data_IF_718493062353
#
_entry.id   IF_718493062353
#
_cell.length_a   1.000
_cell.length_b   1.000
_cell.length_c   1.000
_cell.angle_alpha   90.00
_cell.angle_beta   90.00
_cell.angle_gamma   90.00
#
_symmetry.space_group_name_H-M   'P 1'
#
loop_
_entity.id
_entity.type
_entity.pdbx_description
1 polymer ?
#
# COMPACT_ATOMS: atom_id res chain seq x y z
N UNK A 1 -6.33 -2.40 -5.31
CA UNK A 1 -6.18 -2.32 -4.32
C UNK A 1 -7.54 -2.55 -3.02
N UNK A 2 -7.69 -3.46 -2.32
CA UNK A 2 -8.87 -3.64 -1.45
C UNK A 2 -9.29 -2.50 -0.40
N UNK A 3 -10.64 -2.28 -0.65
CA UNK A 3 -11.48 -1.03 0.58
C UNK A 3 -12.13 -1.73 0.94
N UNK A 4 -11.93 -1.30 2.34
CA UNK A 4 -12.18 -1.94 3.21
C UNK A 4 -12.78 -0.61 4.19
N UNK A 5 -14.28 -1.07 4.95
CA UNK A 5 -14.95 -0.42 5.48
C UNK A 5 -14.28 0.13 7.26
N UNK A 6 -13.90 1.18 7.47
CA UNK A 6 -13.75 1.47 8.82
C UNK A 6 -14.12 1.89 9.73
N UNK A 7 -13.69 1.88 10.73
CA UNK A 7 -14.81 2.14 12.31
C UNK A 7 -15.02 3.58 12.06
N UNK A 8 -16.49 3.77 12.40
CA UNK A 8 -16.59 5.38 13.05
C UNK A 8 -16.14 6.22 14.30
N UNK A 9 -15.95 5.70 15.25
CA UNK A 9 -15.28 5.40 16.65
C UNK A 9 -13.55 5.97 15.91
N UNK A 10 -12.84 6.65 16.43
CA UNK A 10 -11.26 7.48 15.72
C UNK A 10 -10.89 6.43 16.78
N UNK A 11 -11.06 6.26 18.17
CA UNK A 11 -10.00 5.34 19.08
C UNK A 11 -9.90 4.05 18.44
N UNK A 12 -11.33 3.60 17.78
CA UNK A 12 -11.10 1.99 17.59
C UNK A 12 -10.54 2.22 16.50
N UNK A 13 -10.80 3.22 15.55
CA UNK A 13 -10.00 3.33 13.89
C UNK A 13 -8.68 3.41 13.99
N UNK A 14 -7.99 4.42 15.19
CA UNK A 14 -6.36 4.30 15.75
C UNK A 14 -6.12 3.06 15.91
N UNK A 15 -6.80 2.44 16.73
CA UNK A 15 -6.04 1.15 17.34
C UNK A 15 -5.73 0.44 15.97
N UNK A 16 -7.11 -0.09 14.86
CA UNK A 16 -7.04 -1.06 13.81
C UNK A 16 -5.52 -0.46 13.05
N UNK A 17 -5.96 0.82 13.06
CA UNK A 17 -4.47 1.47 12.21
C UNK A 17 -3.38 0.87 12.55
N UNK A 18 -2.84 0.98 13.84
CA UNK A 18 -1.75 0.98 14.31
C UNK A 18 -1.31 -0.58 14.13
N UNK A 19 -2.50 -1.64 14.43
CA UNK A 19 -2.39 -3.00 14.38
C UNK A 19 -2.11 -3.70 12.82
N UNK A 20 -2.86 -2.80 12.11
CA UNK A 20 -2.70 -3.44 10.50
C UNK A 20 -1.27 -2.64 9.95
N UNK A 21 -0.46 -1.34 10.41
CA UNK A 21 0.55 -1.04 9.65
C UNK A 21 1.61 -1.82 10.02
N UNK A 22 1.62 -2.21 11.47
CA UNK A 22 2.33 -3.36 11.99
C UNK A 22 2.12 -4.85 11.46
N UNK A 23 1.11 -5.52 11.10
CA UNK A 23 1.00 -6.56 10.68
C UNK A 23 1.74 -6.38 9.05
N UNK A 24 1.20 -5.27 8.26
CA UNK A 24 1.94 -5.07 7.04
C UNK A 24 3.31 -5.08 6.90
N UNK A 25 4.23 -4.59 8.70
CA UNK A 25 5.42 -3.97 8.56
C UNK A 25 6.06 -5.55 8.42
N UNK A 26 5.31 -6.40 9.42
CA UNK A 26 5.84 -7.98 9.70
C UNK A 26 5.57 -8.79 8.30
N UNK A 27 4.14 -8.93 7.71
CA UNK A 27 4.53 -9.52 6.29
C UNK A 27 5.58 -9.28 5.27
N UNK A 28 5.89 -7.54 5.25
CA UNK A 28 6.59 -7.25 4.38
C UNK A 28 8.08 -7.70 4.67
N UNK A 29 8.41 -8.09 5.93
CA UNK A 29 9.91 -8.42 6.50
C UNK A 29 10.12 -9.74 6.07
N UNK A 30 8.84 -10.39 6.70
CA UNK A 30 8.85 -12.26 6.49
C UNK A 30 9.14 -12.44 4.93
N UNK A 31 8.05 -12.05 4.15
CA UNK A 31 7.90 -12.07 2.69
C UNK A 31 9.51 -12.12 2.12
N UNK A 32 10.81 -11.12 2.28
CA UNK A 32 11.64 -11.60 1.87
C UNK A 32 12.64 -12.37 2.89
N UNK A 33 12.56 -12.85 4.04
CA UNK A 33 13.37 -14.34 4.38
C UNK A 33 12.60 -15.40 3.25
N UNK A 34 11.67 -15.61 3.52
CA UNK A 34 11.08 -16.65 3.18
C UNK A 34 11.22 -17.16 1.45
N UNK A 35 11.14 -15.55 0.68
CA UNK A 35 11.05 -15.87 -0.73
C UNK A 35 12.15 -14.16 -1.00
N UNK A 36 13.78 -14.98 -0.92
CA UNK A 36 14.88 -14.09 -1.16
C UNK A 36 14.98 -13.57 -2.33
N UNK A 37 14.64 -11.57 -2.55
CA UNK A 37 14.87 -11.74 -4.56
C UNK A 37 16.77 -10.97 -4.53
N UNK A 38 17.46 -11.50 -5.04
CA UNK A 38 19.07 -11.37 -5.39
C UNK A 38 18.84 -9.13 -5.65
N UNK A 39 17.81 -9.48 -6.87
CA UNK A 39 17.89 -8.10 -7.18
C UNK A 39 17.33 -7.15 -6.21
N UNK A 40 16.32 -7.41 -5.33
CA UNK A 40 16.27 -6.48 -4.62
C UNK A 40 17.25 -6.17 -3.31
N UNK A 41 17.90 -7.57 -3.14
CA UNK A 41 19.15 -7.49 -1.86
C UNK A 41 20.02 -6.45 -2.88
N UNK A 42 20.66 -6.60 -4.37
CA UNK A 42 21.68 -5.90 -4.95
C UNK A 42 21.31 -4.35 -5.15
N UNK A 43 20.12 -3.63 -4.89
CA UNK A 43 19.67 -2.67 -5.44
C UNK A 43 19.80 -2.11 -3.58
N UNK A 44 18.90 -2.81 -2.84
CA UNK A 44 19.59 -2.09 -1.47
C UNK A 44 20.50 -1.95 -0.75
N UNK A 45 21.77 -2.98 -1.23
CA UNK A 45 23.07 -2.77 -0.87
C UNK A 45 24.03 -1.59 -1.62
N UNK A 46 23.30 -1.23 -2.81
CA UNK A 46 24.24 -0.43 -3.42
C UNK A 46 24.29 1.37 -2.40
N UNK A 47 23.51 1.69 -0.94
CA UNK A 47 23.42 2.98 -0.94
C UNK A 47 24.09 2.13 0.96
N UNK A 48 24.23 3.22 1.45
CA UNK A 48 24.86 2.84 3.16
C UNK A 48 23.42 3.12 4.11
N UNK A 49 22.07 3.55 3.39
CA UNK A 49 20.56 3.76 4.19
C UNK A 49 19.93 2.18 3.57
N UNK A 50 20.17 2.14 2.60
CA UNK A 50 19.63 0.95 1.63
C UNK A 50 20.11 -0.65 2.80
N UNK A 51 21.64 -0.76 2.76
CA UNK A 51 22.03 -1.40 3.86
C UNK A 51 21.74 -1.97 4.87
N UNK A 52 21.41 -0.34 5.93
CA UNK A 52 20.53 -0.56 6.80
C UNK A 52 19.56 -0.81 7.66
N UNK A 53 18.28 -0.79 5.85
CA UNK A 53 17.21 -0.67 5.60
C UNK A 53 17.34 -2.63 5.46
N UNK A 54 17.75 -2.60 4.90
CA UNK A 54 17.72 -4.52 4.54
C UNK A 54 18.61 -5.00 6.04
N UNK A 55 19.53 -4.85 6.56
CA UNK A 55 19.57 -5.73 7.60
C UNK A 55 18.34 -5.70 8.56
N UNK A 56 17.85 -4.54 8.55
CA UNK A 56 16.60 -4.50 10.04
C UNK A 56 15.43 -5.24 9.40
N UNK A 57 15.38 -5.53 8.07
CA UNK A 57 14.22 -5.84 7.40
C UNK A 57 14.63 -7.41 8.00
N UNK A 58 15.43 -7.64 7.26
CA UNK A 58 16.21 -9.22 7.64
C UNK A 58 16.37 -9.92 9.03
N UNK A 59 16.68 -9.23 9.79
CA UNK A 59 16.85 -9.38 11.40
C UNK A 59 14.77 -9.84 11.83
N UNK A 60 14.26 -8.79 11.76
CA UNK A 60 12.87 -8.53 12.01
C UNK A 60 12.24 -10.11 11.26
N UNK A 61 12.39 -9.70 10.40
CA UNK A 61 11.65 -10.74 9.07
C UNK A 61 12.05 -12.22 10.13
N UNK A 62 13.56 -12.14 9.70
CA UNK A 62 13.95 -13.68 10.88
C UNK A 62 13.47 -13.81 12.29
N UNK A 63 12.83 -12.51 12.75
CA UNK A 63 12.46 -13.34 14.11
C UNK A 63 11.38 -13.40 13.66
N UNK A 64 10.40 -12.71 12.71
CA UNK A 64 8.93 -13.26 12.61
C UNK A 64 8.49 -14.83 12.04
N UNK A 65 9.46 -14.97 11.32
CA UNK A 65 9.19 -15.94 10.26
C UNK A 65 9.49 -17.56 10.76
N UNK A 66 9.68 -17.76 12.53
CA UNK A 66 8.64 -18.86 13.33
C UNK A 66 7.16 -19.06 12.87
N UNK A 67 6.90 -18.07 12.19
CA UNK A 67 5.27 -18.00 11.73
C UNK A 67 5.16 -18.17 10.33
N UNK A 68 4.81 -18.92 9.84
CA UNK A 68 4.57 -18.65 8.40
C UNK A 68 4.15 -17.23 7.46
N UNK A 69 4.37 -16.61 6.55
CA UNK A 69 4.06 -15.97 6.08
C UNK A 69 2.51 -15.56 5.78
N UNK A 70 1.88 -17.06 5.17
CA UNK A 70 0.54 -16.81 4.58
C UNK A 70 -0.32 -16.94 6.36
N UNK A 71 0.20 -16.86 7.14
CA UNK A 71 -0.88 -17.21 8.80
C UNK A 71 -0.76 -15.20 8.71
N UNK A 72 0.86 -14.50 8.46
CA UNK A 72 0.69 -13.30 8.64
C UNK A 72 -0.14 -12.46 7.86
N UNK A 73 -0.04 -12.67 6.81
CA UNK A 73 -1.47 -12.02 5.47
C UNK A 73 -2.63 -12.60 6.13
N UNK A 74 -3.21 -13.87 6.46
CA UNK A 74 -4.14 -14.28 6.77
C UNK A 74 -5.01 -13.62 8.19
N UNK A 75 -3.80 -12.87 9.05
CA UNK A 75 -4.47 -12.24 10.21
C UNK A 75 -4.52 -10.53 9.62
N UNK A 76 -3.32 -10.43 8.55
CA UNK A 76 -3.97 -8.44 8.28
C UNK A 76 -5.06 -8.46 7.60
N UNK A 77 -5.45 -9.61 6.70
CA UNK A 77 -7.05 -9.26 5.95
C UNK A 77 -7.73 -9.82 6.69
N UNK A 78 -7.95 -10.69 7.64
CA UNK A 78 -8.45 -11.09 8.60
C UNK A 78 -9.24 -9.74 9.64
N UNK A 79 -8.11 -9.32 10.35
CA UNK A 79 -8.33 -7.74 10.55
C UNK A 79 -8.67 -6.51 10.17
N UNK A 80 -8.78 -5.85 8.89
CA UNK A 80 -8.82 -5.48 7.65
C UNK A 80 -10.08 -5.77 7.06
N UNK A 81 -10.47 -6.85 6.76
CA UNK A 81 -11.90 -7.45 5.89
C UNK A 81 -13.10 -6.78 6.96
N UNK A 82 -14.19 -6.08 6.61
CA UNK A 82 -15.34 -5.84 7.58
C UNK A 82 -16.42 -6.05 6.45
N UNK A 83 -17.37 -7.10 6.57
CA UNK A 83 -18.85 -6.62 5.84
C UNK A 83 -19.99 -5.56 6.60
N UNK A 84 -19.43 -5.07 7.46
CA UNK A 84 -20.31 -4.00 8.32
C UNK A 84 -20.08 -3.07 7.68
N UNK A 85 -20.94 -2.46 6.55
CA UNK A 85 -21.06 -0.66 6.44
C UNK A 85 -20.57 0.28 7.56
N UNK A 86 -20.16 1.48 6.62
CA UNK A 86 -19.73 2.51 7.93
C UNK A 86 -19.67 3.60 6.82
N UNK A 87 -19.74 4.76 7.25
CA UNK A 87 -19.68 6.38 6.04
C UNK A 87 -17.95 6.42 5.96
N UNK A 88 -17.39 5.22 6.44
CA UNK A 88 -15.82 5.56 6.22
C UNK A 88 -15.07 4.10 5.20
N UNK A 89 -14.70 4.78 4.29
CA UNK A 89 -13.58 3.49 3.57
C UNK A 89 -12.17 3.57 3.62
N UNK A 90 -10.81 2.79 3.76
CA UNK A 90 -9.98 2.73 3.53
C UNK A 90 -9.40 1.63 2.93
N UNK A 91 -8.15 2.21 2.11
CA UNK A 91 -7.16 1.32 1.85
C UNK A 91 -5.74 1.04 2.78
N UNK A 92 -6.40 -0.26 3.15
CA UNK A 92 -4.92 -0.41 4.36
C UNK A 92 -3.56 -0.43 3.13
N UNK A 93 -3.41 -1.70 2.86
CA UNK A 93 -2.40 -1.44 1.46
C UNK A 93 -1.78 -0.19 0.40
N UNK A 94 -2.79 0.54 0.87
CA UNK A 94 -2.30 1.74 0.10
C UNK A 94 -1.29 2.72 0.51
N UNK A 95 -0.66 3.94 -0.33
CA UNK A 95 0.75 4.23 -0.39
C UNK A 95 0.74 5.48 1.20
N UNK A 96 -0.30 6.00 1.66
CA UNK A 96 -0.94 6.59 2.76
C UNK A 96 -0.82 5.57 4.16
N UNK A 97 -1.10 4.27 3.95
CA UNK A 97 -1.48 3.22 4.63
C UNK A 97 -2.71 3.42 5.49
N UNK A 98 -3.07 2.92 6.55
CA UNK A 98 -4.75 2.66 7.05
C UNK A 98 -5.21 4.07 6.73
N UNK A 99 -4.47 4.74 7.80
CA UNK A 99 -5.39 6.48 8.52
C UNK A 99 -5.10 7.61 7.35
N UNK A 100 -4.22 7.09 6.50
CA UNK A 100 -3.88 8.11 5.25
C UNK A 100 -4.68 8.14 4.12
N UNK A 101 -5.14 6.71 3.84
CA UNK A 101 -6.43 6.16 2.88
C UNK A 101 -7.85 6.28 3.29
N UNK A 102 -8.01 6.70 4.84
CA UNK A 102 -9.40 6.39 5.18
C UNK A 102 -9.87 7.66 4.89
N UNK A 103 -11.30 7.12 4.70
CA UNK A 103 -12.00 8.85 3.74
C UNK A 103 -13.54 8.51 3.67
N UNK A 104 -14.20 9.54 3.78
CA UNK A 104 -15.81 9.16 3.47
C UNK A 104 -15.99 8.36 2.80
N UNK A 105 -16.76 7.26 2.96
CA UNK A 105 -17.70 6.66 1.53
C UNK A 105 -17.71 7.04 0.35
N UNK A 106 -18.05 8.16 1.03
CA UNK A 106 -18.78 9.34 -0.44
C UNK A 106 -17.54 9.83 -1.40
N UNK A 107 -16.95 9.68 -0.75
CA UNK A 107 -15.67 10.03 -1.74
C UNK A 107 -14.92 8.89 -2.49
N UNK A 108 -15.33 7.81 -2.22
CA UNK A 108 -15.34 6.17 -3.11
C UNK A 108 -16.28 6.22 -4.13
N UNK A 109 -17.66 6.28 -3.35
CA UNK A 109 -18.53 5.42 -3.60
C UNK A 109 -19.77 6.28 -3.86
N UNK A 110 -21.04 6.59 -5.17
CA UNK A 110 -21.10 5.66 -5.58
C UNK A 110 -20.31 5.26 -6.89
N UNK A 111 -19.49 4.44 -7.52
CA UNK A 111 -18.30 5.20 -8.40
C UNK A 111 -18.58 5.87 -9.81
N UNK A 112 -18.10 6.09 -10.03
CA UNK A 112 -18.49 7.55 -11.52
C UNK A 112 -17.81 6.71 -13.31
N UNK A 113 -18.65 7.08 -14.13
CA UNK A 113 -17.63 6.14 -15.59
C UNK A 113 -16.97 7.50 -15.92
N UNK A 114 -15.97 7.59 -16.73
CA UNK A 114 -15.16 8.42 -17.04
C UNK A 114 -14.33 7.51 -18.62
N UNK A 115 -13.91 8.45 -19.42
CA UNK A 115 -13.75 7.82 -20.84
C UNK A 115 -11.91 8.12 -20.82
N UNK A 116 -11.04 7.17 -20.26
CA UNK A 116 -9.49 7.16 -20.38
C UNK A 116 -9.05 6.13 -21.93
N UNK A 117 -8.59 7.37 -22.84
CA UNK A 117 -7.47 6.85 -24.20
C UNK A 117 -8.93 5.94 -24.32
N UNK A 118 -9.95 6.27 -24.76
CA UNK A 118 -11.31 5.75 -25.26
C UNK A 118 -11.87 4.47 -24.71
N UNK A 119 -11.19 4.39 -23.11
CA UNK A 119 -12.45 3.30 -22.89
C UNK A 119 -12.71 3.99 -21.47
N UNK A 120 -14.11 3.09 -21.22
CA UNK A 120 -14.80 3.47 -20.32
C UNK A 120 -14.22 2.52 -19.14
N UNK A 121 -14.06 3.81 -18.01
CA UNK A 121 -13.31 3.36 -16.67
C UNK A 121 -14.19 3.90 -15.33
N UNK A 122 -14.15 3.18 -14.63
CA UNK A 122 -15.01 2.98 -13.22
C UNK A 122 -13.94 4.16 -12.10
N UNK A 123 -14.28 5.50 -12.04
CA UNK A 123 -13.61 6.17 -11.04
C UNK A 123 -14.01 6.24 -9.93
N UNK A 124 -13.35 7.40 -8.51
CA UNK A 124 -13.59 7.33 -7.42
C UNK A 124 -15.05 8.65 -7.43
N UNK A 125 -16.04 8.80 -6.69
CA UNK A 125 -16.79 9.67 -6.90
C UNK A 125 -16.44 11.26 -6.98
N UNK A 126 -15.58 11.27 -6.08
CA UNK A 126 -15.07 12.66 -5.55
C UNK A 126 -13.64 12.55 -5.66
N UNK A 127 -13.67 12.33 -7.50
CA UNK A 127 -12.20 12.41 -7.95
C UNK A 127 -11.37 13.77 -7.73
N UNK A 128 -11.55 14.80 -7.24
CA UNK A 128 -10.89 15.92 -6.43
C UNK A 128 -10.55 15.81 -4.97
N UNK A 129 -11.23 15.35 -4.43
CA UNK A 129 -11.12 15.51 -3.30
C UNK A 129 -9.88 14.26 -2.83
N UNK A 130 -10.47 12.94 -3.53
CA UNK A 130 -9.39 11.73 -3.80
C UNK A 130 -7.86 12.41 -3.72
N UNK A 131 -7.65 13.15 -4.57
CA UNK A 131 -6.68 13.26 -5.39
C UNK A 131 -5.75 14.44 -4.84
N UNK A 132 -6.38 15.15 -4.70
CA UNK A 132 -6.25 16.59 -3.76
C UNK A 132 -5.14 15.78 -2.41
N UNK A 133 -6.17 14.90 -2.19
CA UNK A 133 -5.96 14.30 -0.54
C UNK A 133 -4.28 13.19 -0.76
N UNK A 134 -4.58 12.83 -1.94
CA UNK A 134 -2.90 11.96 -2.33
C UNK A 134 -2.03 12.79 -2.65
N UNK A 135 -2.00 13.92 -3.32
CA UNK A 135 -1.10 13.80 -4.22
C UNK A 135 -0.81 16.06 -3.46
N UNK A 136 -1.82 16.45 -3.00
CA UNK A 136 -2.07 17.57 -3.12
C UNK A 136 -1.99 18.94 -4.22
N UNK A 137 -1.41 19.42 -4.61
CA UNK A 137 -1.67 20.00 -5.90
C UNK A 137 -1.00 19.14 -7.06
N UNK A 138 -2.20 18.22 -7.20
CA UNK A 138 -1.81 17.77 -8.37
C UNK A 138 -1.87 17.53 -9.91
N UNK A 139 -1.81 18.67 -10.32
CA UNK A 139 -1.99 18.99 -11.13
C UNK A 139 -0.50 19.85 -12.00
N UNK A 140 -0.32 19.88 -10.69
CA UNK A 140 0.97 20.61 -10.76
C UNK A 140 2.42 19.52 -11.57
N UNK A 141 2.80 19.66 -12.39
CA UNK A 141 3.97 18.73 -12.91
C UNK A 141 5.31 18.99 -12.17
N UNK A 142 5.61 17.68 -11.28
CA UNK A 142 6.81 17.93 -10.70
C UNK A 142 7.78 18.08 -11.26
N UNK A 143 9.36 18.83 -10.68
CA UNK A 143 10.52 18.92 -11.41
C UNK A 143 11.34 17.96 -11.62
N UNK A 144 11.90 18.02 -12.72
CA UNK A 144 12.07 16.61 -13.74
C UNK A 144 13.02 15.92 -12.25
N UNK A 145 13.78 16.61 -11.43
CA UNK A 145 14.47 16.12 -10.37
C UNK A 145 13.60 15.38 -9.14
N UNK A 146 12.41 15.97 -9.13
CA UNK A 146 11.11 15.67 -7.86
C UNK A 146 10.44 14.41 -8.42
N UNK A 147 10.77 13.94 -10.23
CA UNK A 147 9.68 12.69 -10.35
C UNK A 147 9.69 11.89 -10.18
N UNK A 148 8.63 10.88 -9.29
CA UNK A 148 9.03 9.22 -8.86
C UNK A 148 9.59 8.66 -10.30
N UNK A 149 10.59 8.10 -10.17
CA UNK A 149 11.01 6.45 -11.65
C UNK A 149 10.94 6.13 -11.06
N UNK A 150 9.86 4.50 -11.44
CA UNK A 150 10.03 3.41 -11.39
C UNK A 150 11.30 2.63 -12.06
N UNK A 151 12.15 2.26 -11.14
CA UNK A 151 12.67 1.29 -12.11
C UNK A 151 12.77 0.05 -12.32
N UNK A 152 13.02 -0.32 -13.81
CA UNK A 152 13.01 -1.68 -14.05
C UNK A 152 14.40 -1.83 -14.16
N UNK A 153 14.28 -3.44 -13.03
CA UNK A 153 15.67 -3.98 -12.97
C UNK A 153 16.15 -4.88 -13.89
N UNK A 154 14.85 -5.48 -14.88
CA UNK A 154 15.00 -6.36 -15.88
C UNK A 154 14.31 -6.42 -16.78
N UNK A 155 13.86 -6.36 -18.48
CA UNK A 155 13.00 -6.18 -19.05
C UNK A 155 13.34 -7.53 -20.25
N UNK A 156 12.70 -8.60 -20.08
CA UNK A 156 12.76 -9.04 -21.28
C UNK A 156 11.60 -9.16 -22.16
N UNK A 157 11.70 -9.06 -23.44
CA UNK A 157 10.79 -9.00 -24.73
C UNK A 157 10.36 -10.49 -24.62
N UNK A 158 8.95 -10.86 -25.28
CA UNK A 158 8.87 -12.18 -25.61
C UNK A 158 9.81 -11.95 -26.95
N UNK A 159 10.41 -13.52 -27.02
CA UNK A 159 11.39 -13.84 -28.25
C UNK A 159 10.15 -13.70 -29.45
N UNK A 160 10.40 -13.42 -30.07
CA UNK A 160 9.26 -13.80 -31.46
C UNK A 160 9.51 -15.23 -31.79
#
# INVERSE_FOLDING_TARGET
>A
FPMDYAPVNMFKRKIKALLSDFLQAVCSCVLYVEYPSMLYKEFMLQTAEGRKRYRQRMFLGKFFSIIPHRKWVWWFDKLNATSKKTPYITIPTGRKHYLGECRPASVYLPVRKAIFEGLEVNIPNDVETYLTSMYKNYMDVPPVGKRERHFMYKFKLPEE
#
